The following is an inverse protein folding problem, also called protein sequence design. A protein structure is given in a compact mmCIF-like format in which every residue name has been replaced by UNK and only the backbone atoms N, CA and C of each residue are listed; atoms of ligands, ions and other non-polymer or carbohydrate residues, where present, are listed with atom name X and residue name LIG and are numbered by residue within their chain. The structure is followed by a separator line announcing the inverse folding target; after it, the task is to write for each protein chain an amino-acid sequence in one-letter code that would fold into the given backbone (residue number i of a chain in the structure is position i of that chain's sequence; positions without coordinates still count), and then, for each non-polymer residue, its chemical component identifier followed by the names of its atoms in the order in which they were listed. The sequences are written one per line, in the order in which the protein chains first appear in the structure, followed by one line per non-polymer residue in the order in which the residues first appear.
data_IF_189480852126
#
_entry.id   IF_189480852126
#
_cell.length_a   1.000
_cell.length_b   1.000
_cell.length_c   1.000
_cell.angle_alpha   90.00
_cell.angle_beta   90.00
_cell.angle_gamma   90.00
#
_symmetry.space_group_name_H-M   'P 1'
#
loop_
_entity.id
_entity.type
_entity.pdbx_description
1 polymer ?
#
# COMPACT_ATOMS: atom_id res chain seq x y z
N UNK A 1 1.01 61.37 -33.90
CA UNK A 1 -0.44 61.27 -33.39
C UNK A 1 -0.28 59.92 -34.91
N UNK A 2 -0.18 59.03 -34.18
CA UNK A 2 -0.50 57.98 -33.60
C UNK A 2 -0.22 56.85 -34.80
N UNK A 3 0.12 55.87 -34.67
CA UNK A 3 0.20 54.61 -35.19
C UNK A 3 -0.94 53.61 -34.82
N UNK A 4 -1.73 53.23 -35.61
CA UNK A 4 -2.72 52.04 -35.42
C UNK A 4 -2.10 50.61 -35.86
N UNK A 5 -1.74 50.00 -34.54
CA UNK A 5 -1.96 48.28 -34.56
C UNK A 5 -3.48 48.27 -34.97
N UNK A 6 -3.35 47.39 -35.97
CA UNK A 6 -4.07 46.56 -36.28
C UNK A 6 -4.15 45.06 -35.39
N UNK A 7 -4.58 44.78 -34.43
CA UNK A 7 -4.55 43.36 -34.22
C UNK A 7 -5.74 42.41 -34.98
N UNK A 8 -5.25 42.22 -35.97
CA UNK A 8 -6.24 41.19 -36.75
C UNK A 8 -6.23 39.70 -36.01
N UNK A 9 -7.33 39.93 -35.05
CA UNK A 9 -7.51 38.20 -34.18
C UNK A 9 -8.52 37.77 -35.14
N UNK A 10 -7.72 36.89 -35.94
CA UNK A 10 -8.71 35.86 -36.56
C UNK A 10 -9.28 34.86 -36.00
N UNK A 11 -10.32 35.01 -35.58
CA UNK A 11 -11.56 34.42 -34.92
C UNK A 11 -11.89 33.23 -36.22
N UNK A 12 -10.74 32.24 -36.42
CA UNK A 12 -10.73 31.24 -37.52
C UNK A 12 -11.63 30.27 -36.55
N UNK A 13 -13.35 30.22 -36.63
CA UNK A 13 -14.01 29.38 -35.28
C UNK A 13 -13.77 28.07 -36.23
N UNK A 14 -13.97 27.26 -35.15
CA UNK A 14 -13.80 25.60 -35.28
C UNK A 14 -15.26 24.70 -36.46
N UNK A 15 -15.03 24.33 -37.68
CA UNK A 15 -15.89 24.08 -38.56
C UNK A 15 -16.30 22.38 -37.42
N UNK A 16 -17.29 22.11 -38.02
CA UNK A 16 -18.00 21.13 -37.11
C UNK A 16 -17.64 19.53 -37.89
N UNK A 17 -17.03 19.70 -38.85
CA UNK A 17 -15.83 18.25 -39.29
C UNK A 17 -14.94 18.28 -38.60
N UNK A 18 -13.94 19.49 -38.22
CA UNK A 18 -13.11 19.33 -37.66
C UNK A 18 -13.01 18.99 -35.88
N UNK A 19 -14.19 19.46 -35.49
CA UNK A 19 -14.75 18.63 -34.16
C UNK A 19 -14.95 17.32 -34.30
N UNK A 20 -15.66 16.96 -35.40
CA UNK A 20 -16.18 15.58 -35.75
C UNK A 20 -14.65 14.84 -35.33
N UNK A 21 -13.72 14.72 -36.25
CA UNK A 21 -12.69 14.38 -36.26
C UNK A 21 -11.56 14.23 -34.77
N UNK A 22 -11.59 15.66 -34.43
CA UNK A 22 -11.03 15.77 -33.19
C UNK A 22 -11.29 14.76 -32.27
N UNK A 23 -13.12 14.61 -32.00
CA UNK A 23 -13.65 13.72 -31.04
C UNK A 23 -12.85 11.93 -31.64
N UNK A 24 -13.08 11.94 -33.00
CA UNK A 24 -13.10 10.80 -33.10
C UNK A 24 -11.65 10.13 -32.73
N UNK A 25 -10.89 10.80 -33.02
CA UNK A 25 -9.37 10.88 -33.08
C UNK A 25 -8.95 10.99 -31.00
N UNK A 26 -10.19 11.62 -30.20
CA UNK A 26 -9.96 11.57 -28.77
C UNK A 26 -10.42 10.24 -28.24
N UNK A 27 -11.01 9.75 -29.13
CA UNK A 27 -12.23 8.50 -29.05
C UNK A 27 -11.17 6.96 -28.69
N UNK A 28 -10.66 7.05 -30.25
CA UNK A 28 -9.30 5.92 -30.45
C UNK A 28 -8.15 6.29 -29.54
N UNK A 29 -7.78 7.19 -29.34
CA UNK A 29 -6.63 7.21 -28.11
C UNK A 29 -6.92 7.20 -26.69
N UNK A 30 -8.10 7.54 -25.88
CA UNK A 30 -8.80 6.69 -25.29
C UNK A 30 -8.58 5.26 -24.83
N UNK A 31 -9.63 4.88 -26.03
CA UNK A 31 -9.52 3.78 -26.41
C UNK A 31 -7.89 2.58 -26.05
N UNK A 32 -6.92 3.23 -26.75
CA UNK A 32 -5.58 2.95 -27.32
C UNK A 32 -5.18 3.06 -25.66
N UNK A 33 -5.48 3.94 -24.98
CA UNK A 33 -4.60 3.76 -23.36
C UNK A 33 -4.95 3.04 -22.82
N UNK A 34 -6.02 2.54 -22.90
CA UNK A 34 -7.51 1.77 -22.26
C UNK A 34 -6.75 0.13 -22.77
N UNK A 35 -6.85 -0.25 -23.79
CA UNK A 35 -6.05 -1.27 -24.17
C UNK A 35 -4.58 -1.89 -23.77
N UNK A 36 -3.80 -0.53 -23.67
CA UNK A 36 -2.24 -0.29 -23.16
C UNK A 36 -2.37 -0.95 -21.66
N UNK A 37 -3.40 -0.39 -20.63
CA UNK A 37 -3.46 -0.78 -19.36
C UNK A 37 -3.83 -1.88 -19.49
N UNK A 38 -5.21 -2.50 -20.46
CA UNK A 38 -5.55 -3.73 -20.67
C UNK A 38 -4.81 -4.64 -20.80
N UNK A 39 -3.26 -4.54 -21.65
CA UNK A 39 -2.68 -6.01 -21.97
C UNK A 39 -1.31 -6.26 -20.91
N UNK A 40 -1.41 -5.36 -20.17
CA UNK A 40 -0.36 -4.97 -18.72
C UNK A 40 -0.64 -6.82 -18.21
N UNK A 41 -2.10 -6.65 -17.82
CA UNK A 41 -3.15 -7.60 -16.78
C UNK A 41 -3.24 -8.86 -17.78
N UNK A 42 -3.08 -9.17 -18.48
CA UNK A 42 -3.09 -10.64 -19.07
C UNK A 42 -4.39 -10.64 -19.67
N UNK A 43 -4.62 -10.67 -21.10
CA UNK A 43 -5.64 -10.79 -21.72
C UNK A 43 -7.25 -10.70 -21.07
N UNK A 44 -7.77 -10.38 -22.38
CA UNK A 44 -9.34 -10.33 -22.72
C UNK A 44 -10.40 -10.52 -21.68
N UNK A 45 -11.52 -9.31 -21.71
CA UNK A 45 -12.60 -9.10 -21.33
C UNK A 45 -13.20 -9.25 -19.98
N UNK A 46 -12.52 -8.48 -19.23
CA UNK A 46 -13.44 -8.10 -17.58
C UNK A 46 -12.94 -6.66 -17.11
N UNK A 47 -12.64 -5.82 -17.77
CA UNK A 47 -12.32 -4.16 -17.11
C UNK A 47 -13.29 -4.07 -16.83
N UNK A 48 -13.87 -3.55 -15.66
CA UNK A 48 -14.66 -2.08 -14.85
C UNK A 48 -13.93 -3.04 -13.19
N UNK A 49 -13.24 -3.96 -13.34
CA UNK A 49 -13.04 -4.76 -11.69
C UNK A 49 -11.52 -3.61 -11.19
N UNK A 50 -10.48 -2.48 -12.05
CA UNK A 50 -9.45 -2.02 -12.06
C UNK A 50 -9.91 -1.13 -10.60
N UNK A 51 -10.61 -0.63 -10.93
CA UNK A 51 -11.14 0.53 -9.50
C UNK A 51 -11.61 -0.40 -8.04
N UNK A 52 -12.27 -1.25 -8.17
CA UNK A 52 -12.78 -1.92 -7.07
C UNK A 52 -11.92 -2.92 -6.27
N UNK A 53 -10.90 -3.37 -7.38
CA UNK A 53 -9.97 -4.25 -6.71
C UNK A 53 -8.91 -3.20 -6.52
N UNK A 54 -8.39 -2.27 -6.97
CA UNK A 54 -7.43 -0.80 -6.43
C UNK A 54 -8.05 -0.41 -5.01
N UNK A 55 -9.05 -0.81 -4.52
CA UNK A 55 -10.00 0.22 -3.47
C UNK A 55 -9.97 -0.97 -2.74
N UNK A 56 -10.09 -2.14 -2.86
CA UNK A 56 -10.49 -3.07 -2.06
C UNK A 56 -8.79 -3.65 -1.30
N UNK A 57 -7.78 -3.67 -2.43
CA UNK A 57 -6.38 -3.60 -1.94
C UNK A 57 -5.75 -2.82 -0.82
N UNK A 58 -6.43 -1.97 -1.14
CA UNK A 58 -6.33 -0.53 -0.07
C UNK A 58 -6.69 -0.33 1.01
N UNK A 59 -7.65 -0.90 0.99
CA UNK A 59 -8.75 -1.27 2.68
C UNK A 59 -7.18 -2.27 3.25
N UNK A 60 -7.32 -3.66 2.16
CA UNK A 60 -6.10 -4.39 2.98
C UNK A 60 -4.93 -3.61 3.51
N UNK A 61 -4.55 -3.12 3.14
CA UNK A 61 -3.05 -2.27 3.15
C UNK A 61 -3.25 -1.46 4.52
N UNK A 62 -4.58 -1.05 4.60
CA UNK A 62 -4.71 -0.24 5.44
C UNK A 62 -4.77 -1.14 7.02
N UNK A 63 -5.60 -1.91 6.73
CA UNK A 63 -5.94 -3.14 7.75
C UNK A 63 -4.70 -3.54 8.01
N UNK A 64 -3.65 -3.81 7.17
CA UNK A 64 -2.25 -4.12 7.68
C UNK A 64 -1.44 -3.62 8.05
N UNK A 65 -1.59 -2.33 7.84
CA UNK A 65 -0.64 -1.43 8.54
C UNK A 65 -0.92 -0.88 10.51
N UNK A 66 -2.31 -0.85 10.32
CA UNK A 66 -3.33 -0.86 11.42
C UNK A 66 -2.47 -1.95 12.57
N UNK A 67 -3.06 -2.94 12.43
CA UNK A 67 -2.65 -4.44 12.70
C UNK A 67 -1.06 -4.75 13.45
N UNK A 68 -0.42 -4.12 12.62
CA UNK A 68 1.10 -4.09 12.31
C UNK A 68 1.42 -2.60 13.62
N UNK A 69 0.70 -1.62 13.69
CA UNK A 69 0.92 -0.83 14.55
C UNK A 69 0.64 -1.03 15.67
N UNK A 70 -0.59 -1.58 15.94
CA UNK A 70 -1.18 -2.04 17.00
C UNK A 70 -0.49 -2.88 18.25
N UNK A 71 0.08 -3.74 17.44
CA UNK A 71 0.92 -4.78 18.04
C UNK A 71 2.09 -4.29 18.56
N UNK A 72 2.90 -3.43 17.59
CA UNK A 72 4.04 -2.35 18.00
C UNK A 72 3.64 -1.57 19.73
N UNK A 73 2.35 -0.83 19.36
CA UNK A 73 2.22 -0.10 20.56
C UNK A 73 1.67 -1.43 21.72
N UNK A 74 1.20 -2.20 21.49
CA UNK A 74 1.10 -3.65 22.70
C UNK A 74 2.67 -4.01 23.19
N UNK A 75 3.41 -4.04 22.09
CA UNK A 75 4.86 -4.15 22.47
C UNK A 75 5.82 -3.34 23.53
N UNK A 76 5.56 -1.80 22.94
CA UNK A 76 5.83 -0.39 23.81
C UNK A 76 5.35 -0.42 25.30
N UNK A 77 4.55 -1.10 25.52
CA UNK A 77 3.63 -1.06 26.89
C UNK A 77 4.25 -1.78 28.01
N UNK A 78 5.17 -2.66 27.43
CA UNK A 78 6.67 -3.73 28.42
C UNK A 78 7.20 -2.29 28.63
N UNK A 79 7.46 -2.77 30.06
CA UNK A 79 8.89 -2.06 30.05
C UNK A 79 10.00 -2.85 30.17
N UNK A 80 10.74 -2.55 28.63
CA UNK A 80 11.96 -2.80 29.19
C UNK A 80 13.19 -1.83 30.00
N UNK A 81 13.97 -2.95 30.38
CA UNK A 81 15.08 -2.31 31.49
C UNK A 81 16.38 -3.01 31.09
N UNK A 82 17.53 -2.88 31.70
CA UNK A 82 18.39 -3.79 31.66
C UNK A 82 18.46 -4.92 32.49
N UNK A 83 17.73 -5.07 33.75
CA UNK A 83 17.23 -5.70 34.71
C UNK A 83 16.31 -6.84 34.45
N UNK A 84 15.49 -6.14 32.91
CA UNK A 84 14.16 -7.24 33.25
C UNK A 84 13.77 -6.86 31.57
N UNK A 85 14.18 -7.85 30.84
CA UNK A 85 14.31 -7.64 29.41
C UNK A 85 12.85 -8.96 28.80
N UNK A 86 11.61 -8.18 28.67
CA UNK A 86 10.59 -9.19 28.89
C UNK A 86 10.91 -9.87 27.07
N UNK A 87 11.42 -9.66 26.43
CA UNK A 87 11.32 -10.24 24.79
C UNK A 87 12.63 -10.73 25.05
N UNK A 88 13.30 -10.75 25.79
CA UNK A 88 14.76 -11.72 25.56
C UNK A 88 15.22 -11.29 24.07
N UNK A 89 16.06 -12.70 24.13
CA UNK A 89 16.81 -12.51 22.82
C UNK A 89 16.09 -13.25 21.44
N UNK A 90 15.21 -13.79 21.61
CA UNK A 90 14.06 -14.63 21.04
C UNK A 90 13.80 -14.25 19.79
N UNK A 91 13.70 -14.52 18.35
CA UNK A 91 13.19 -13.98 17.79
C UNK A 91 11.72 -14.02 17.37
N UNK A 92 10.93 -14.57 18.39
CA UNK A 92 9.79 -14.87 18.28
C UNK A 92 9.25 -14.88 20.04
N UNK A 93 8.87 -14.13 20.32
CA UNK A 93 8.88 -14.01 22.36
C UNK A 93 7.34 -14.97 22.55
N UNK A 94 7.63 -15.24 23.28
CA UNK A 94 6.25 -15.98 24.17
C UNK A 94 4.88 -15.52 24.41
N UNK A 95 5.15 -14.36 24.98
CA UNK A 95 4.36 -13.08 24.89
C UNK A 95 3.55 -12.38 23.97
N UNK A 96 3.95 -12.39 22.47
CA UNK A 96 4.10 -12.65 21.27
C UNK A 96 4.47 -13.07 19.63
N UNK A 97 3.73 -14.02 19.86
CA UNK A 97 3.79 -15.02 19.12
C UNK A 97 3.26 -15.17 17.57
N UNK A 98 4.31 -15.52 16.81
CA UNK A 98 3.10 -15.15 15.76
C UNK A 98 1.82 -15.92 15.44
N UNK A 99 0.86 -15.13 14.60
CA UNK A 99 -0.24 -15.42 14.50
C UNK A 99 -0.47 -16.14 12.90
N UNK A 100 -0.89 -17.61 12.47
CA UNK A 100 -0.89 -17.61 11.22
C UNK A 100 -2.73 -17.33 10.53
N UNK A 101 -2.82 -17.23 9.36
CA UNK A 101 -3.56 -17.24 8.51
C UNK A 101 -4.61 -18.17 9.35
N UNK A 102 -5.92 -16.78 9.51
CA UNK A 102 -7.12 -17.82 10.24
C UNK A 102 -7.18 -18.11 11.78
N UNK A 103 -5.98 -17.17 12.37
CA UNK A 103 -6.06 -17.67 13.76
C UNK A 103 -6.23 -16.38 14.41
N UNK A 104 -5.72 -15.04 13.65
CA UNK A 104 -6.25 -13.83 13.99
C UNK A 104 -8.19 -13.28 13.67
N UNK A 105 -8.27 -13.19 15.89
CA UNK A 105 -9.78 -12.77 15.62
C UNK A 105 -10.15 -11.72 14.66
N UNK A 106 -11.13 -12.00 13.49
CA UNK A 106 -11.50 -10.80 13.35
C UNK A 106 -11.25 -10.60 11.78
N UNK A 107 -9.94 -11.40 11.66
CA UNK A 107 -8.97 -10.98 10.80
C UNK A 107 -8.77 -12.26 10.07
N UNK A 108 -9.02 -12.86 9.51
CA UNK A 108 -8.89 -14.24 8.78
C UNK A 108 -7.79 -14.70 7.58
N UNK A 109 -8.13 -13.07 6.89
CA UNK A 109 -7.15 -12.97 5.86
C UNK A 109 -5.67 -12.68 5.90
N UNK A 110 -5.35 -12.53 7.42
CA UNK A 110 -3.87 -11.48 7.86
C UNK A 110 -3.56 -12.90 8.73
N UNK A 111 -2.31 -12.14 8.37
CA UNK A 111 -1.09 -13.21 9.70
C UNK A 111 -0.13 -12.37 10.20
N UNK A 112 0.30 -12.27 11.48
CA UNK A 112 1.69 -11.70 12.16
C UNK A 112 3.10 -12.44 12.42
N UNK A 113 3.71 -12.03 12.06
CA UNK A 113 5.21 -11.88 12.49
C UNK A 113 5.62 -11.28 13.27
N UNK A 114 6.41 -11.56 14.60
CA UNK A 114 6.82 -10.51 15.32
C UNK A 114 8.13 -10.79 16.01
N UNK A 115 9.51 -9.75 15.44
CA UNK A 115 10.95 -10.40 15.03
C UNK A 115 11.56 -9.49 16.15
N UNK A 116 12.60 -9.61 16.91
CA UNK A 116 13.12 -8.78 17.76
C UNK A 116 15.06 -8.89 17.70
N UNK A 117 14.99 -7.80 17.94
CA UNK A 117 16.56 -8.30 17.65
C UNK A 117 17.18 -6.97 19.10
N UNK A 118 18.45 -7.95 19.48
CA UNK A 118 19.18 -7.66 20.43
C UNK A 118 20.21 -6.93 19.99
N UNK A 119 20.76 -5.46 21.00
CA UNK A 119 21.74 -4.86 20.66
C UNK A 119 21.74 -4.10 19.18
N UNK A 120 20.80 -3.99 18.83
CA UNK A 120 20.65 -3.17 17.62
C UNK A 120 19.73 -1.93 17.38
N UNK A 121 20.59 -0.65 16.82
CA UNK A 121 22.35 -0.68 16.33
C UNK A 121 23.00 -0.79 17.52
N UNK A 122 22.85 -0.33 18.76
CA UNK A 122 23.98 -0.41 19.73
C UNK A 122 23.17 -1.07 21.05
N UNK A 123 24.47 -1.52 22.00
CA UNK A 123 23.88 -1.91 23.29
C UNK A 123 22.82 -0.59 23.97
N UNK A 124 21.87 -1.94 24.89
CA UNK A 124 20.72 -1.44 25.36
C UNK A 124 19.49 -0.82 24.58
N UNK A 125 19.63 -1.19 22.79
CA UNK A 125 18.65 -0.74 21.88
C UNK A 125 18.09 -2.41 21.61
N UNK A 126 16.93 -2.27 21.68
CA UNK A 126 16.30 -3.23 21.01
C UNK A 126 15.45 -2.62 19.56
N UNK A 127 15.73 -3.65 18.41
CA UNK A 127 15.00 -3.47 17.34
C UNK A 127 14.28 -4.78 17.16
N UNK A 128 12.66 -4.05 16.77
CA UNK A 128 11.56 -4.56 17.03
C UNK A 128 10.71 -4.47 15.97
N UNK A 129 10.72 -5.78 14.47
CA UNK A 129 9.92 -5.45 13.76
C UNK A 129 8.39 -6.34 13.88
N UNK A 130 7.48 -5.83 13.35
CA UNK A 130 6.34 -6.68 12.94
C UNK A 130 5.85 -6.37 11.81
N UNK A 131 6.21 -7.82 10.83
CA UNK A 131 5.07 -8.09 9.48
C UNK A 131 4.04 -8.61 9.67
N UNK A 132 2.93 -8.15 9.02
CA UNK A 132 1.86 -8.41 8.49
C UNK A 132 1.55 -8.87 7.27
N UNK A 133 1.16 -9.97 7.07
CA UNK A 133 1.34 -11.18 5.53
C UNK A 133 -0.37 -10.71 5.02
N UNK A 134 -0.77 -10.56 4.00
CA UNK A 134 -2.54 -10.50 3.73
C UNK A 134 -2.68 -11.02 2.48
N UNK A 135 -3.73 -11.77 2.22
CA UNK A 135 -4.41 -12.46 1.51
C UNK A 135 -5.35 -11.56 0.36
N UNK A 136 -5.06 -10.85 -0.88
CA UNK A 136 -5.88 -9.99 -1.12
C UNK A 136 -6.80 -11.05 -2.45
N UNK A 137 -8.21 -11.45 -2.24
CA UNK A 137 -8.27 -11.97 -3.50
C UNK A 137 -8.33 -11.11 -4.98
N UNK A 138 -7.74 -12.33 -6.14
CA UNK A 138 -7.33 -11.99 -7.60
C UNK A 138 -8.46 -12.60 -7.89
N UNK A 139 -8.34 -12.50 -9.18
CA UNK A 139 -9.52 -12.78 -10.58
C UNK A 139 -9.31 -14.33 -10.56
N UNK A 140 -8.23 -14.98 -10.23
CA UNK A 140 -7.70 -16.08 -10.07
C UNK A 140 -6.77 -16.80 -9.25
N UNK A 141 -6.25 -15.65 -8.54
CA UNK A 141 -5.09 -16.52 -7.68
C UNK A 141 -5.15 -15.38 -6.70
N UNK A 142 -4.46 -16.11 -5.36
CA UNK A 142 -4.17 -15.64 -4.22
C UNK A 142 -3.08 -14.73 -4.19
N UNK A 143 -2.85 -13.44 -4.43
CA UNK A 143 -1.87 -12.46 -4.09
C UNK A 143 -1.41 -12.39 -2.88
N UNK A 144 -0.40 -12.60 -2.27
CA UNK A 144 -0.12 -12.35 -1.07
C UNK A 144 0.61 -11.29 -0.70
N UNK A 145 0.34 -10.14 -0.05
CA UNK A 145 1.17 -8.98 0.09
C UNK A 145 1.68 -9.18 1.62
N UNK A 146 2.27 -7.71 1.93
CA UNK A 146 2.95 -8.17 3.54
C UNK A 146 3.18 -6.38 3.39
N UNK A 147 3.22 -5.83 4.79
CA UNK A 147 2.99 -4.58 5.00
C UNK A 147 4.41 -4.70 6.66
N UNK A 148 5.44 -4.04 6.44
CA UNK A 148 6.91 -3.78 7.81
C UNK A 148 6.88 -2.50 8.23
N UNK A 149 6.44 -2.79 10.05
CA UNK A 149 6.75 -1.45 10.80
C UNK A 149 7.99 -1.86 11.62
N UNK A 150 8.76 -1.30 11.45
CA UNK A 150 9.65 -1.09 12.83
C UNK A 150 10.07 -0.25 13.56
N UNK A 151 10.22 -0.25 14.74
CA UNK A 151 10.65 1.10 16.18
C UNK A 151 12.02 0.52 16.45
N UNK A 152 12.66 1.33 17.08
CA UNK A 152 14.11 0.98 17.95
C UNK A 152 13.10 1.10 19.89
N UNK A 153 13.82 0.61 20.99
CA UNK A 153 13.15 0.99 21.88
C UNK A 153 14.31 0.50 22.66
N UNK A 154 14.93 1.75 23.31
CA UNK A 154 15.97 1.79 24.17
C UNK A 154 15.43 1.40 25.72
N UNK A 155 16.76 0.58 26.37
CA UNK A 155 16.49 0.59 27.74
C UNK A 155 16.06 1.82 28.47
N UNK A 156 15.60 1.70 29.39
CA UNK A 156 14.65 3.09 30.14
C UNK A 156 15.78 2.20 31.81
N UNK A 157 16.18 3.53 32.05
CA UNK A 157 17.08 3.55 33.38
C UNK A 157 16.43 3.09 34.38
#
# INVERSE_FOLDING_TARGET
MSAKLSLSNRYRGFTLVEVLVAMAILTIAILGVGAAIGIQSGGTAHRVSFGLGAVSRAGFLSTAAFLAQERLEQIKRLNYTLSNDPFGAAQSPTDFPDEEFGTMAGYPNFSRQVRFWSNTPDPNIKLITVTVFFNTPGDNDVHQEHVVVSTLMAARP
#
